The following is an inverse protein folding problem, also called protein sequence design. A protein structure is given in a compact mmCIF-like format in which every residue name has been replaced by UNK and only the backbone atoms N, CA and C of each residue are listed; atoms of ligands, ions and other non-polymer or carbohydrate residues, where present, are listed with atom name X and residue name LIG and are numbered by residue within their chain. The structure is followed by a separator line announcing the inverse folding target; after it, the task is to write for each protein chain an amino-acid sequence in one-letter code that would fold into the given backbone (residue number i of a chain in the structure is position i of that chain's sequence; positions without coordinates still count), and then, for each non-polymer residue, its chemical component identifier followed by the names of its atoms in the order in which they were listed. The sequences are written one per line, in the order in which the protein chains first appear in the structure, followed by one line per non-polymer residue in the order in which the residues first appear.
data_IF_011448505925
#
_entry.id   IF_011448505925
#
_cell.length_a   1.000
_cell.length_b   1.000
_cell.length_c   1.000
_cell.angle_alpha   90.00
_cell.angle_beta   90.00
_cell.angle_gamma   90.00
#
_symmetry.space_group_name_H-M   'P 1'
#
loop_
_entity.id
_entity.type
_entity.pdbx_description
1 polymer ?
#
# COMPACT_ATOMS: atom_id res chain seq x y z
N UNK A 1 -27.57 -12.65 80.28
CA UNK A 1 -28.88 -12.88 80.30
C UNK A 1 -29.02 -13.07 78.59
N UNK A 2 -29.06 -14.49 78.63
CA UNK A 2 -30.76 -15.43 77.90
C UNK A 2 -30.51 -15.26 76.72
N UNK A 3 -31.19 -16.23 75.85
CA UNK A 3 -31.26 -17.50 76.05
C UNK A 3 -31.77 -18.52 74.79
N UNK A 4 -30.52 -19.42 74.44
CA UNK A 4 -31.04 -20.55 74.03
C UNK A 4 -32.53 -21.06 73.95
N UNK A 5 -33.36 -21.54 72.76
CA UNK A 5 -33.70 -22.69 72.70
C UNK A 5 -33.38 -23.94 71.56
N UNK A 6 -32.95 -24.72 71.72
CA UNK A 6 -33.21 -26.00 70.93
C UNK A 6 -34.35 -26.30 70.62
N UNK A 7 -34.41 -27.93 69.88
CA UNK A 7 -35.46 -28.77 69.43
C UNK A 7 -36.39 -28.57 68.56
N UNK A 8 -36.27 -29.77 67.37
CA UNK A 8 -36.49 -31.53 67.44
C UNK A 8 -36.17 -31.88 66.53
N UNK A 9 -35.71 -33.39 66.52
CA UNK A 9 -35.69 -34.10 65.23
C UNK A 9 -37.03 -34.66 65.41
N UNK A 10 -37.84 -34.87 64.00
CA UNK A 10 -38.84 -36.36 63.98
C UNK A 10 -37.63 -36.88 62.59
N UNK A 11 -37.46 -38.04 62.73
CA UNK A 11 -37.31 -39.34 62.05
C UNK A 11 -39.00 -39.84 61.73
N UNK A 12 -38.85 -39.81 60.47
CA UNK A 12 -39.75 -40.60 59.16
C UNK A 12 -39.03 -41.17 58.18
N UNK A 13 -39.70 -42.49 58.24
CA UNK A 13 -39.34 -43.60 57.45
C UNK A 13 -40.02 -43.55 56.21
N UNK A 14 -39.41 -43.78 55.07
CA UNK A 14 -39.99 -43.32 53.67
C UNK A 14 -39.18 -44.26 52.92
N UNK A 15 -38.76 -45.42 52.88
CA UNK A 15 -37.82 -46.55 51.53
C UNK A 15 -38.97 -46.79 50.70
N UNK A 16 -38.71 -45.92 49.08
CA UNK A 16 -38.72 -46.12 47.73
C UNK A 16 -38.30 -46.13 47.10
N UNK A 17 -37.43 -47.24 46.61
CA UNK A 17 -36.89 -47.97 45.68
C UNK A 17 -36.85 -47.20 44.55
N UNK A 18 -36.01 -46.23 44.37
CA UNK A 18 -36.30 -45.95 42.74
C UNK A 18 -35.18 -46.55 41.68
N UNK A 19 -35.27 -47.09 41.01
CA UNK A 19 -34.63 -48.28 39.92
C UNK A 19 -33.66 -47.04 39.17
N UNK A 20 -32.26 -47.23 39.47
CA UNK A 20 -31.14 -46.18 38.75
C UNK A 20 -31.29 -47.20 37.33
N UNK A 21 -31.92 -45.82 35.95
CA UNK A 21 -31.79 -45.89 34.94
C UNK A 21 -30.46 -45.88 34.38
N UNK A 22 -29.87 -46.76 33.85
CA UNK A 22 -28.57 -46.89 32.88
C UNK A 22 -28.96 -45.69 31.98
N UNK A 23 -27.56 -45.23 31.65
CA UNK A 23 -27.24 -44.41 30.64
C UNK A 23 -27.00 -45.22 29.53
N UNK A 24 -28.11 -44.63 28.51
CA UNK A 24 -27.88 -45.33 27.28
C UNK A 24 -26.53 -44.80 26.15
N UNK A 25 -26.21 -45.58 26.26
CA UNK A 25 -24.56 -45.33 25.54
C UNK A 25 -24.83 -44.55 24.12
N UNK A 26 -25.95 -45.10 23.64
CA UNK A 26 -26.13 -43.96 22.55
C UNK A 26 -27.06 -42.58 21.88
N UNK A 27 -26.93 -42.33 23.22
CA UNK A 27 -27.39 -40.55 23.16
C UNK A 27 -26.07 -39.76 22.20
N UNK A 28 -26.05 -39.67 20.85
CA UNK A 28 -25.52 -39.06 20.24
C UNK A 28 -24.77 -38.06 20.52
N UNK A 29 -23.53 -37.94 20.05
CA UNK A 29 -22.44 -36.94 20.42
C UNK A 29 -23.86 -35.46 19.49
N UNK A 30 -23.73 -34.98 20.00
CA UNK A 30 -24.09 -33.14 19.37
C UNK A 30 -22.59 -33.47 18.26
N UNK A 31 -23.24 -33.77 16.94
CA UNK A 31 -22.80 -32.98 16.10
C UNK A 31 -22.02 -31.76 16.19
N UNK A 32 -21.27 -31.07 16.75
CA UNK A 32 -21.08 -29.68 16.51
C UNK A 32 -20.53 -29.08 15.07
N UNK A 33 -21.52 -28.66 13.93
CA UNK A 33 -21.32 -28.40 12.86
C UNK A 33 -21.40 -27.02 12.94
N UNK A 34 -20.30 -26.55 14.07
CA UNK A 34 -19.65 -25.67 14.03
C UNK A 34 -18.61 -25.09 12.68
N UNK A 35 -19.10 -24.41 11.35
CA UNK A 35 -18.42 -24.21 10.23
C UNK A 35 -17.23 -24.31 10.04
N UNK A 36 -16.15 -24.98 10.19
CA UNK A 36 -15.03 -24.82 9.23
C UNK A 36 -15.54 -24.49 8.04
N UNK A 37 -15.93 -22.95 7.29
CA UNK A 37 -16.12 -22.88 6.07
C UNK A 37 -15.53 -24.10 4.96
N UNK A 38 -16.28 -25.34 4.34
CA UNK A 38 -16.16 -25.93 3.58
C UNK A 38 -14.92 -24.83 2.25
N UNK A 39 -13.49 -25.21 2.17
CA UNK A 39 -12.71 -24.22 1.54
C UNK A 39 -13.02 -24.80 0.07
N UNK A 40 -14.30 -24.96 -0.20
CA UNK A 40 -14.79 -25.83 -1.78
C UNK A 40 -13.53 -24.83 -2.60
N UNK A 41 -12.74 -25.76 -3.15
CA UNK A 41 -11.60 -25.04 -4.50
C UNK A 41 -12.11 -24.56 -5.39
N UNK A 42 -11.64 -23.72 -5.77
CA UNK A 42 -12.38 -22.73 -6.76
C UNK A 42 -12.20 -23.57 -8.16
N UNK A 43 -13.82 -23.11 -8.55
CA UNK A 43 -14.95 -23.62 -9.72
C UNK A 43 -14.13 -23.44 -11.16
N UNK A 44 -13.85 -24.30 -12.17
CA UNK A 44 -13.38 -23.75 -13.70
C UNK A 44 -14.22 -22.21 -14.11
N UNK A 45 -15.38 -21.92 -13.56
CA UNK A 45 -16.09 -21.02 -13.36
C UNK A 45 -15.11 -19.51 -12.85
N UNK A 46 -14.60 -19.95 -11.51
CA UNK A 46 -13.78 -18.79 -10.85
C UNK A 46 -12.26 -18.96 -11.64
N UNK A 47 -11.70 -19.57 -12.17
CA UNK A 47 -10.49 -19.84 -13.08
C UNK A 47 -10.75 -18.89 -14.25
N UNK A 48 -12.23 -18.88 -14.69
CA UNK A 48 -12.26 -18.56 -16.09
C UNK A 48 -12.58 -16.91 -16.17
N UNK A 49 -13.03 -16.74 -14.60
CA UNK A 49 -13.19 -15.08 -14.61
C UNK A 49 -12.17 -14.49 -14.14
N UNK A 50 -11.43 -15.03 -13.50
CA UNK A 50 -9.80 -14.91 -13.19
C UNK A 50 -8.89 -14.15 -13.85
N UNK A 51 -9.06 -15.70 -14.75
CA UNK A 51 -8.39 -15.55 -16.14
C UNK A 51 -8.78 -14.26 -16.94
N UNK A 52 -10.03 -14.34 -16.95
CA UNK A 52 -10.70 -12.65 -18.24
C UNK A 52 -10.32 -11.90 -17.07
N UNK A 53 -10.31 -11.45 -15.89
CA UNK A 53 -10.06 -10.25 -15.47
C UNK A 53 -8.43 -9.85 -16.13
N UNK A 54 -7.51 -11.13 -15.73
CA UNK A 54 -5.78 -11.17 -15.48
C UNK A 54 -5.47 -10.69 -17.35
N UNK A 55 -6.24 -11.66 -18.47
CA UNK A 55 -6.05 -10.89 -19.76
C UNK A 55 -6.44 -9.39 -20.14
N UNK A 56 -7.75 -8.77 -19.48
CA UNK A 56 -7.97 -7.72 -19.56
C UNK A 56 -7.28 -6.77 -18.80
N UNK A 57 -6.80 -7.01 -17.83
CA UNK A 57 -5.91 -5.99 -16.77
C UNK A 57 -4.17 -5.88 -17.81
N UNK A 58 -3.66 -6.92 -18.36
CA UNK A 58 -2.58 -7.17 -19.25
C UNK A 58 -3.05 -6.32 -20.84
N UNK A 59 -3.87 -6.38 -21.21
CA UNK A 59 -4.20 -5.83 -22.65
C UNK A 59 -4.00 -4.43 -22.95
N UNK A 60 -3.76 -3.76 -21.96
CA UNK A 60 -3.60 -2.26 -22.45
C UNK A 60 -1.82 -1.82 -22.24
N UNK A 61 -1.28 -2.75 -21.57
CA UNK A 61 0.00 -2.91 -21.89
C UNK A 61 0.88 -3.64 -22.59
N UNK A 62 -0.16 -4.94 -23.05
CA UNK A 62 -0.09 -5.81 -23.99
C UNK A 62 -0.01 -4.80 -25.44
N UNK A 63 -1.11 -4.16 -25.63
CA UNK A 63 -1.37 -3.25 -26.73
C UNK A 63 -0.46 -1.90 -27.22
N UNK A 64 0.26 -1.46 -25.90
CA UNK A 64 1.14 -0.48 -26.05
C UNK A 64 2.48 -0.82 -26.68
N UNK A 65 2.30 -2.25 -26.21
CA UNK A 65 3.76 -2.78 -26.61
C UNK A 65 3.55 -3.27 -28.02
N UNK A 66 2.57 -3.97 -28.78
CA UNK A 66 2.19 -3.82 -30.14
C UNK A 66 2.36 -2.80 -30.90
N UNK A 67 1.55 -1.94 -30.52
CA UNK A 67 1.86 -0.28 -31.24
C UNK A 67 3.15 0.27 -31.57
N UNK A 68 3.52 0.15 -30.15
CA UNK A 68 5.34 0.57 -30.19
C UNK A 68 6.60 -0.88 -30.82
N UNK A 69 5.91 -1.22 -31.52
CA UNK A 69 6.65 -2.05 -32.19
C UNK A 69 6.35 -2.08 -33.73
N UNK A 70 5.46 -1.63 -33.79
CA UNK A 70 5.23 -1.01 -35.44
C UNK A 70 5.63 0.47 -36.19
N UNK A 71 5.22 0.53 -37.30
CA UNK A 71 5.70 2.56 -37.72
C UNK A 71 4.61 3.23 -37.67
N UNK A 72 4.58 4.43 -37.70
CA UNK A 72 4.01 5.30 -37.30
C UNK A 72 2.65 5.51 -37.80
N UNK A 73 2.23 4.90 -38.98
CA UNK A 73 1.18 4.32 -40.19
C UNK A 73 0.43 3.19 -39.33
N UNK A 74 0.74 2.34 -38.35
CA UNK A 74 -0.02 1.09 -37.70
C UNK A 74 -1.16 1.57 -37.49
N UNK A 75 -1.88 2.75 -36.51
CA UNK A 75 -2.98 2.46 -35.93
C UNK A 75 -4.17 3.68 -37.54
N UNK A 76 -3.44 3.99 -38.31
CA UNK A 76 -4.18 4.30 -39.34
C UNK A 76 -4.39 3.22 -40.16
N UNK A 77 -4.12 2.40 -40.08
CA UNK A 77 -4.05 0.74 -40.79
C UNK A 77 -5.01 -0.26 -40.00
N UNK A 78 -4.94 0.02 -38.77
CA UNK A 78 -6.19 -0.65 -37.92
C UNK A 78 -4.95 -1.18 -36.57
N UNK A 79 -5.91 -1.92 -35.70
CA UNK A 79 -5.81 -2.20 -34.04
C UNK A 79 -4.25 -3.11 -35.05
N UNK A 80 -3.43 -3.43 -34.27
CA UNK A 80 -2.30 -4.55 -34.97
C UNK A 80 -2.57 -5.44 -33.36
N UNK A 81 -2.79 -6.81 -34.16
CA UNK A 81 -2.94 -8.02 -33.49
C UNK A 81 -1.64 -9.06 -32.99
N UNK A 82 -0.59 -8.77 -33.67
CA UNK A 82 1.09 -9.37 -33.80
C UNK A 82 1.86 -8.21 -33.74
N UNK A 83 3.04 -8.43 -32.64
CA UNK A 83 4.42 -7.65 -32.97
C UNK A 83 5.02 -7.58 -34.09
N UNK A 84 4.97 -5.96 -34.27
CA UNK A 84 6.19 -5.78 -35.44
C UNK A 84 7.45 -5.83 -35.32
N UNK A 85 8.15 -5.57 -36.08
CA UNK A 85 9.96 -5.55 -36.35
C UNK A 85 10.52 -4.11 -35.14
N UNK A 86 9.59 -2.91 -35.46
CA UNK A 86 10.22 -2.07 -35.08
C UNK A 86 10.37 -1.33 -33.59
N UNK A 87 10.20 -2.05 -33.29
CA UNK A 87 10.26 -1.72 -31.26
C UNK A 87 11.74 -1.12 -30.84
N UNK A 88 12.59 -1.65 -31.34
CA UNK A 88 13.93 -1.49 -31.33
C UNK A 88 14.20 0.29 -32.12
N UNK A 89 13.74 0.59 -33.31
CA UNK A 89 14.02 1.79 -33.66
C UNK A 89 12.84 2.75 -32.97
N UNK A 90 12.42 2.43 -32.62
CA UNK A 90 11.36 3.25 -32.05
C UNK A 90 11.94 3.17 -30.89
N UNK A 91 12.11 3.04 -29.92
CA UNK A 91 13.10 3.04 -28.45
C UNK A 91 13.86 3.31 -28.63
N UNK A 92 15.29 4.23 -30.06
CA UNK A 92 15.85 4.46 -30.09
C UNK A 92 15.77 6.18 -30.47
N UNK A 93 14.52 6.07 -31.04
CA UNK A 93 14.21 7.35 -31.39
C UNK A 93 13.86 8.27 -29.80
N UNK A 94 12.70 7.38 -29.51
CA UNK A 94 12.76 8.13 -27.97
C UNK A 94 14.04 8.36 -26.93
N UNK A 95 15.03 7.77 -27.19
CA UNK A 95 16.38 8.11 -26.38
C UNK A 95 16.93 9.63 -26.99
N UNK A 96 16.63 9.70 -28.57
CA UNK A 96 17.46 10.86 -29.35
C UNK A 96 16.58 11.76 -28.95
N UNK A 97 14.99 12.06 -28.90
CA UNK A 97 14.07 12.92 -28.64
C UNK A 97 13.57 13.53 -27.74
N UNK A 98 14.12 13.17 -26.40
CA UNK A 98 13.95 13.21 -25.06
C UNK A 98 14.88 13.01 -23.84
N UNK A 99 15.61 13.60 -22.85
CA UNK A 99 16.45 12.96 -22.27
C UNK A 99 16.48 11.88 -21.19
N UNK A 100 15.61 10.75 -21.88
CA UNK A 100 15.46 9.62 -21.27
C UNK A 100 16.09 9.32 -20.14
N UNK A 101 17.10 8.76 -20.10
CA UNK A 101 17.66 8.39 -18.80
C UNK A 101 18.62 9.49 -18.29
N UNK A 102 18.30 10.46 -18.05
CA UNK A 102 18.35 11.59 -17.07
C UNK A 102 16.71 11.85 -16.50
N UNK A 103 15.73 11.41 -17.06
CA UNK A 103 14.54 11.96 -16.63
C UNK A 103 14.26 10.51 -16.00
N UNK A 104 14.86 9.02 -16.54
CA UNK A 104 14.70 7.74 -15.31
C UNK A 104 14.98 8.21 -14.21
N UNK A 105 16.74 8.47 -13.72
CA UNK A 105 17.92 8.88 -13.30
C UNK A 105 16.35 9.80 -12.06
N UNK A 106 16.22 10.82 -12.68
CA UNK A 106 15.40 11.32 -11.24
C UNK A 106 14.47 10.96 -11.25
N UNK A 107 13.21 10.19 -12.28
CA UNK A 107 12.12 9.48 -11.48
C UNK A 107 12.56 8.06 -10.06
N UNK A 108 13.53 7.48 -10.73
CA UNK A 108 13.94 6.64 -9.57
C UNK A 108 14.48 7.38 -7.78
N UNK A 109 15.64 8.28 -8.40
CA UNK A 109 15.82 9.44 -7.23
C UNK A 109 14.72 9.88 -6.47
N UNK A 110 13.76 10.93 -6.84
CA UNK A 110 12.36 11.18 -5.95
C UNK A 110 11.64 10.07 -5.32
N UNK A 111 11.21 8.89 -6.57
CA UNK A 111 10.62 8.23 -6.08
C UNK A 111 10.85 7.15 -4.42
N UNK A 112 12.25 7.19 -4.78
CA UNK A 112 13.19 6.35 -3.60
C UNK A 112 13.31 7.19 -2.38
N UNK A 113 13.63 8.51 -2.49
CA UNK A 113 14.00 9.35 -1.78
C UNK A 113 12.49 9.65 -0.97
N UNK A 114 11.73 10.07 -1.98
CA UNK A 114 10.35 9.82 -1.41
C UNK A 114 9.73 8.89 -0.77
N UNK A 115 9.83 7.90 -0.96
CA UNK A 115 9.23 6.64 -0.28
C UNK A 115 10.30 6.66 0.87
N UNK A 116 11.54 6.24 0.96
CA UNK A 116 12.23 6.26 2.07
C UNK A 116 12.01 7.23 3.25
N UNK A 117 11.80 8.70 3.06
CA UNK A 117 10.94 9.76 3.76
C UNK A 117 9.94 9.64 4.54
N UNK A 118 8.75 9.08 3.21
CA UNK A 118 7.11 8.55 3.84
C UNK A 118 7.38 7.53 4.92
N UNK A 119 8.39 6.50 4.67
CA UNK A 119 8.52 5.67 5.70
C UNK A 119 9.05 5.99 6.57
N UNK A 120 9.95 6.48 6.92
CA UNK A 120 10.34 6.59 8.14
C UNK A 120 9.18 7.77 9.19
N UNK A 121 9.25 9.06 8.34
CA UNK A 121 8.31 10.11 9.04
C UNK A 121 6.91 9.15 9.42
N UNK A 122 6.31 8.47 8.68
CA UNK A 122 5.01 7.81 8.50
C UNK A 122 4.86 7.25 10.50
N UNK A 123 5.82 6.16 9.50
CA UNK A 123 6.35 5.28 10.43
C UNK A 123 6.50 6.08 12.33
N UNK A 124 7.32 7.16 12.04
CA UNK A 124 7.56 7.62 13.17
C UNK A 124 6.29 8.32 14.35
N UNK A 125 5.64 9.22 13.44
CA UNK A 125 4.86 9.43 13.54
C UNK A 125 2.99 8.57 14.31
N UNK A 126 3.07 7.60 13.45
CA UNK A 126 2.00 5.91 13.85
C UNK A 126 2.51 5.29 15.18
N UNK A 127 3.73 5.44 15.37
CA UNK A 127 4.32 5.17 16.40
C UNK A 127 3.57 6.52 17.83
N UNK A 128 4.22 7.46 16.90
CA UNK A 128 3.65 8.14 18.80
C UNK A 128 2.00 8.48 18.73
N UNK A 129 1.18 8.30 17.80
CA UNK A 129 -0.38 8.31 17.52
C UNK A 129 -0.84 6.79 18.44
N UNK A 130 -0.23 5.74 18.06
CA UNK A 130 -0.43 4.47 18.72
C UNK A 130 0.16 4.28 19.77
N UNK A 131 0.97 4.74 20.49
CA UNK A 131 2.32 4.12 21.52
C UNK A 131 1.75 5.31 22.36
N UNK A 132 2.15 6.58 22.10
CA UNK A 132 2.91 7.33 23.16
C UNK A 132 1.02 8.22 23.72
N UNK A 133 0.99 8.79 24.99
CA UNK A 133 0.16 9.58 25.46
C UNK A 133 0.57 10.58 25.53
N UNK A 134 -0.27 12.10 24.78
CA UNK A 134 -0.15 13.02 24.97
C UNK A 134 -1.41 13.89 24.64
N UNK A 135 -1.45 15.13 25.40
CA UNK A 135 -2.71 15.63 25.28
C UNK A 135 -3.06 16.28 23.81
N UNK A 136 -4.53 15.71 23.20
CA UNK A 136 -4.92 16.47 21.91
C UNK A 136 -4.62 15.49 20.80
N UNK A 137 -3.58 14.35 20.77
CA UNK A 137 -3.68 12.92 20.52
C UNK A 137 -4.48 12.85 19.14
N UNK A 138 -5.70 12.54 19.66
CA UNK A 138 -7.26 11.91 19.10
C UNK A 138 -7.36 13.24 18.16
N UNK A 139 -7.34 14.79 18.59
CA UNK A 139 -7.50 15.80 18.07
C UNK A 139 -6.97 15.58 16.36
N UNK A 140 -5.51 15.45 16.92
CA UNK A 140 -4.37 15.90 15.71
C UNK A 140 -4.62 14.64 15.08
N UNK A 141 -4.92 13.14 15.38
CA UNK A 141 -4.78 12.15 13.96
C UNK A 141 -6.22 12.53 13.21
N UNK A 142 -7.35 13.26 14.05
CA UNK A 142 -8.46 12.95 13.11
C UNK A 142 -8.11 14.48 12.33
N UNK A 143 -7.10 15.39 12.53
CA UNK A 143 -7.25 16.55 11.68
C UNK A 143 -5.88 15.74 10.48
N UNK A 144 -5.45 14.86 11.18
CA UNK A 144 -4.39 14.88 9.81
C UNK A 144 -5.10 13.55 9.20
N UNK A 145 -6.18 12.66 9.57
CA UNK A 145 -7.11 12.03 8.53
C UNK A 145 -8.12 12.75 7.79
N UNK A 146 -8.64 13.70 8.16
CA UNK A 146 -9.66 15.16 7.73
C UNK A 146 -8.56 16.22 5.84
N UNK A 147 -7.39 16.52 6.65
CA UNK A 147 -6.76 16.57 5.38
C UNK A 147 -6.69 15.44 4.52
N UNK A 148 -7.16 14.11 4.25
CA UNK A 148 -6.62 13.16 3.25
C UNK A 148 -7.92 13.47 2.07
N UNK A 149 -9.35 13.98 2.73
CA UNK A 149 -10.47 14.62 2.30
C UNK A 149 -10.13 15.58 1.15
N UNK A 150 -9.32 16.31 1.11
CA UNK A 150 -9.07 17.53 0.63
C UNK A 150 -8.33 17.30 -0.78
N UNK A 151 -8.81 17.41 -1.69
CA UNK A 151 -7.89 17.00 -3.50
C UNK A 151 -6.89 18.38 -3.40
N UNK A 152 -5.58 17.37 -3.31
CA UNK A 152 -4.26 18.14 -3.33
C UNK A 152 -4.07 18.75 -4.51
N UNK A 153 -5.01 18.78 -5.72
CA UNK A 153 -5.23 19.72 -6.94
C UNK A 153 -5.17 21.28 -6.23
N UNK A 154 -6.38 21.28 -5.20
CA UNK A 154 -6.56 23.05 -4.58
C UNK A 154 -5.69 23.51 -4.69
N UNK A 155 -4.34 22.62 -3.59
CA UNK A 155 -3.11 23.26 -3.36
C UNK A 155 -2.17 23.48 -4.24
N UNK A 156 -2.50 23.68 -5.55
CA UNK A 156 -0.92 23.48 -6.60
C UNK A 156 -0.48 24.84 -6.85
N UNK A 157 -1.64 25.66 -6.96
CA UNK A 157 -1.05 27.39 -7.37
C UNK A 157 -0.43 27.84 -6.36
N UNK A 158 -0.86 27.67 -4.90
CA UNK A 158 -0.30 28.07 -3.32
C UNK A 158 1.14 27.57 -3.20
N UNK A 159 1.25 26.18 -3.45
CA UNK A 159 2.18 25.47 -3.53
C UNK A 159 3.29 25.95 -4.41
N UNK A 160 3.33 25.89 -5.84
CA UNK A 160 3.41 26.95 -6.84
C UNK A 160 4.59 28.23 -6.22
N UNK A 161 3.62 28.90 -6.09
CA UNK A 161 3.97 29.90 -5.54
C UNK A 161 5.04 30.04 -4.44
N UNK A 162 5.21 29.06 -3.34
CA UNK A 162 5.90 28.75 -2.38
C UNK A 162 7.10 28.15 -3.00
N UNK A 163 7.44 27.17 -3.83
CA UNK A 163 8.13 26.72 -4.47
C UNK A 163 8.85 27.90 -4.70
N UNK A 164 8.54 28.31 -5.83
CA UNK A 164 9.17 29.93 -6.77
C UNK A 164 9.90 30.92 -5.60
N UNK A 165 9.48 31.05 -4.53
CA UNK A 165 9.95 31.87 -3.44
C UNK A 165 11.08 31.35 -2.99
N UNK A 166 10.94 30.19 -3.00
CA UNK A 166 12.41 29.33 -1.95
C UNK A 166 12.90 29.12 -3.05
N UNK A 167 12.96 29.70 -4.27
CA UNK A 167 13.75 29.37 -5.46
C UNK A 167 14.46 27.82 -6.19
N UNK A 168 12.83 27.05 -5.82
CA UNK A 168 13.15 25.16 -5.96
C UNK A 168 12.82 25.31 -7.24
N UNK A 169 11.60 25.88 -8.06
CA UNK A 169 11.21 25.23 -9.29
C UNK A 169 12.73 25.12 -10.08
N UNK A 170 11.99 23.82 -10.92
CA UNK A 170 13.20 23.50 -11.96
C UNK A 170 14.03 22.74 -11.27
N UNK A 171 13.88 22.74 -10.06
CA UNK A 171 14.57 21.34 -8.94
C UNK A 171 14.27 20.48 -8.70
N UNK A 172 14.54 19.24 -8.68
CA UNK A 172 13.96 18.02 -7.26
C UNK A 172 13.24 18.13 -6.46
N UNK A 173 14.13 19.09 -5.56
CA UNK A 173 13.31 19.70 -4.09
C UNK A 173 12.38 20.17 -4.13
N UNK A 174 11.56 20.63 -5.14
CA UNK A 174 10.21 21.09 -5.53
C UNK A 174 9.07 20.16 -5.53
N UNK A 175 9.29 18.85 -6.11
CA UNK A 175 8.74 17.42 -6.24
C UNK A 175 9.13 16.52 -4.95
N UNK A 176 10.38 16.55 -4.16
CA UNK A 176 10.40 15.42 -3.28
C UNK A 176 9.50 16.23 -1.54
N UNK A 177 10.20 17.46 -1.16
CA UNK A 177 9.93 18.22 -0.43
C UNK A 177 8.53 18.35 0.01
N UNK A 178 7.49 18.72 -0.60
CA UNK A 178 6.03 18.27 -0.17
C UNK A 178 5.57 16.94 0.40
N UNK A 179 6.41 15.93 -0.88
CA UNK A 179 5.74 14.57 -0.33
C UNK A 179 6.44 13.82 0.54
N UNK A 180 7.62 14.38 1.57
CA UNK A 180 8.32 13.55 2.17
C UNK A 180 7.54 13.04 3.15
N UNK A 181 6.35 13.17 3.95
CA UNK A 181 4.91 12.96 4.09
C UNK A 181 3.70 12.47 4.09
N UNK A 182 3.22 11.89 4.30
CA UNK A 182 1.62 11.59 3.90
C UNK A 182 0.33 11.33 4.65
N UNK A 183 -0.34 12.19 4.71
CA UNK A 183 -1.40 11.93 5.63
C UNK A 183 -1.71 10.35 5.70
N UNK A 184 -2.02 9.58 4.63
CA UNK A 184 -2.42 8.27 4.37
C UNK A 184 -1.05 7.56 5.24
N UNK A 185 0.41 8.13 5.19
CA UNK A 185 1.13 6.94 5.23
C UNK A 185 1.37 7.03 7.21
N UNK A 186 0.89 8.29 7.56
CA UNK A 186 0.55 8.30 9.36
C UNK A 186 -0.29 7.51 10.02
N UNK A 187 -1.78 7.62 8.72
CA UNK A 187 -3.11 7.15 9.05
C UNK A 187 -2.37 5.26 9.08
N UNK A 188 -2.04 4.96 7.85
CA UNK A 188 -1.62 3.45 7.57
C UNK A 188 -0.64 2.45 8.86
N UNK A 189 0.69 3.59 8.90
CA UNK A 189 1.31 3.19 10.37
C UNK A 189 0.98 3.45 11.69
N UNK A 190 -0.20 4.01 11.77
CA UNK A 190 -0.62 4.44 13.17
C UNK A 190 -1.53 3.03 13.54
N UNK A 191 -2.34 2.65 12.35
CA UNK A 191 -3.57 1.78 12.60
C UNK A 191 -2.86 0.13 12.62
N UNK A 192 -1.62 0.43 11.71
CA UNK A 192 -0.89 -0.89 11.98
C UNK A 192 -0.29 -1.42 13.44
N UNK A 193 0.18 -0.64 13.74
CA UNK A 193 0.91 -0.49 15.15
C UNK A 193 0.43 -0.56 16.41
N UNK A 194 -0.99 0.04 16.36
CA UNK A 194 -2.10 -0.11 16.95
C UNK A 194 -1.86 -1.51 17.67
N UNK A 195 -2.35 -2.52 16.21
CA UNK A 195 -2.51 -3.79 16.59
C UNK A 195 -1.48 -4.84 16.63
N UNK A 196 -0.17 -4.16 16.30
CA UNK A 196 0.82 -5.28 15.71
C UNK A 196 1.87 -5.14 16.82
N UNK A 197 1.89 -4.20 17.61
CA UNK A 197 2.69 -3.84 18.73
C UNK A 197 1.91 -4.10 19.98
N UNK A 198 1.80 -4.54 20.88
CA UNK A 198 1.27 -4.45 22.64
C UNK A 198 2.10 -3.58 23.27
N UNK A 199 1.18 -2.67 24.38
CA UNK A 199 1.37 -1.78 25.32
C UNK A 199 2.64 -2.28 26.03
N UNK A 200 2.67 -3.98 26.15
CA UNK A 200 3.30 -4.43 27.80
C UNK A 200 4.65 -4.20 27.04
N UNK A 201 4.34 -4.85 25.77
CA UNK A 201 6.33 -4.29 25.21
C UNK A 201 6.87 -3.00 25.29
N UNK A 202 6.27 -2.20 25.03
CA UNK A 202 6.76 -0.66 25.32
C UNK A 202 6.87 -0.26 26.75
N UNK A 203 6.02 -0.83 27.77
CA UNK A 203 6.49 -0.91 29.40
C UNK A 203 7.74 -1.75 29.92
N UNK A 204 7.79 -2.82 28.75
CA UNK A 204 8.97 -4.02 29.32
C UNK A 204 9.71 -2.84 29.18
N UNK A 205 10.41 -2.63 27.66
CA UNK A 205 11.39 -1.60 27.23
C UNK A 205 11.39 0.00 27.90
N UNK A 206 10.57 0.33 28.50
CA UNK A 206 10.78 1.34 29.92
C UNK A 206 11.15 1.30 31.14
N UNK A 207 10.90 -0.30 31.48
CA UNK A 207 11.35 -0.31 32.78
C UNK A 207 12.61 -1.22 32.70
N UNK A 208 13.31 -1.22 31.68
CA UNK A 208 14.71 -1.60 31.22
C UNK A 208 15.51 -0.26 31.40
N UNK A 209 14.91 0.59 31.12
CA UNK A 209 15.12 2.31 31.56
C UNK A 209 15.56 2.62 29.63
N UNK A 210 15.25 1.91 28.72
CA UNK A 210 15.37 2.61 27.44
C UNK A 210 13.74 4.24 27.39
N UNK A 211 14.70 4.76 26.75
CA UNK A 211 13.85 6.39 26.05
C UNK A 211 12.99 5.44 25.10
N UNK A 212 12.16 6.46 24.78
CA UNK A 212 10.92 6.40 23.79
C UNK A 212 11.55 6.21 22.32
N UNK A 213 12.87 6.39 22.60
CA UNK A 213 13.08 6.79 20.56
C UNK A 213 14.21 5.45 20.50
N UNK A 214 14.56 4.84 21.56
CA UNK A 214 15.02 3.75 21.78
C UNK A 214 14.18 2.19 21.94
N UNK A 215 12.85 2.54 22.25
CA UNK A 215 11.83 2.20 22.02
C UNK A 215 11.22 2.06 20.69
N UNK A 216 11.62 3.15 19.91
CA UNK A 216 11.37 3.15 18.59
C UNK A 216 12.10 2.51 17.66
N UNK A 217 13.16 2.42 17.44
CA UNK A 217 14.26 2.02 16.98
C UNK A 217 14.16 0.71 17.15
N UNK A 218 14.37 0.16 18.39
CA UNK A 218 14.71 -1.15 18.98
C UNK A 218 13.32 -2.02 18.45
N UNK A 219 12.38 -1.90 18.92
CA UNK A 219 10.96 -2.70 19.13
C UNK A 219 9.77 -1.68 17.65
N UNK A 220 9.63 -0.42 18.02
CA UNK A 220 8.43 -0.21 17.41
C UNK A 220 8.86 -0.36 15.53
N UNK A 221 10.08 0.56 14.90
CA UNK A 221 10.24 -0.04 13.76
C UNK A 221 10.38 -1.43 13.00
N UNK A 222 11.20 -2.34 13.99
CA UNK A 222 11.17 -3.56 13.71
C UNK A 222 10.01 -4.04 13.09
N UNK A 223 8.81 -3.71 14.48
CA UNK A 223 7.78 -4.74 14.14
C UNK A 223 6.92 -3.99 13.12
N UNK A 224 7.29 -2.73 12.50
CA UNK A 224 6.46 -2.10 11.80
C UNK A 224 6.95 -2.39 9.99
N UNK A 225 7.90 -3.15 9.86
CA UNK A 225 8.57 -3.77 8.70
C UNK A 225 7.74 -3.83 7.66
N UNK A 226 6.48 -4.80 8.11
CA UNK A 226 5.67 -5.37 6.83
C UNK A 226 4.97 -4.24 6.62
N UNK A 227 4.44 -3.36 6.98
CA UNK A 227 3.70 -2.53 6.72
C UNK A 227 4.43 -0.85 6.22
N UNK A 228 5.79 -0.79 6.73
CA UNK A 228 6.40 -0.05 5.62
C UNK A 228 6.85 -0.40 4.68
N UNK A 229 6.91 -1.70 4.42
CA UNK A 229 7.03 -2.84 3.26
C UNK A 229 6.18 -2.26 2.25
N UNK A 230 4.94 -2.20 2.70
CA UNK A 230 3.67 -2.03 1.65
C UNK A 230 3.94 -0.30 1.24
N UNK A 231 3.41 0.22 2.44
CA UNK A 231 3.93 1.47 2.49
C UNK A 231 4.93 2.32 1.47
N UNK A 232 6.05 1.77 1.42
CA UNK A 232 7.14 1.79 0.35
C UNK A 232 6.99 1.43 -0.93
N UNK A 233 5.85 0.56 -1.01
CA UNK A 233 6.20 0.18 -2.89
C UNK A 233 4.66 1.15 -2.93
N UNK A 234 3.82 1.27 -2.17
CA UNK A 234 2.63 2.47 -2.82
C UNK A 234 3.01 3.95 -3.19
N UNK A 235 3.86 4.40 -2.28
CA UNK A 235 4.69 5.56 -2.23
C UNK A 235 5.36 5.62 -3.30
N UNK A 236 6.54 4.31 -3.47
CA UNK A 236 7.09 4.52 -4.97
C UNK A 236 6.19 4.63 -6.23
N UNK A 237 5.13 4.23 -6.34
CA UNK A 237 4.12 3.79 -7.48
C UNK A 237 3.90 4.89 -7.70
N UNK A 238 3.33 5.97 -6.50
CA UNK A 238 1.93 6.51 -6.67
C UNK A 238 3.07 8.10 -7.67
N UNK A 239 4.82 8.16 -6.59
CA UNK A 239 5.06 9.04 -7.10
C UNK A 239 5.50 8.86 -8.43
N UNK A 240 6.72 7.71 -8.98
CA UNK A 240 7.30 7.39 -10.08
C UNK A 240 6.03 7.54 -11.02
N UNK A 241 4.54 7.18 -10.90
CA UNK A 241 4.05 7.63 -12.21
C UNK A 241 3.25 9.11 -11.80
N UNK A 242 3.44 9.75 -11.26
CA UNK A 242 3.20 11.58 -10.99
C UNK A 242 3.65 12.40 -11.68
N UNK A 243 2.78 12.55 -12.71
CA UNK A 243 2.57 13.29 -13.88
C UNK A 243 2.81 14.69 -13.32
N UNK A 244 1.46 14.98 -12.78
CA UNK A 244 0.65 16.43 -12.40
C UNK A 244 1.92 17.12 -11.84
N UNK A 245 2.26 17.42 -10.45
CA UNK A 245 2.74 18.12 -10.13
C UNK A 245 4.52 18.46 -10.54
N UNK A 246 5.06 17.55 -10.92
CA UNK A 246 6.36 17.80 -11.93
C UNK A 246 6.48 18.13 -12.90
N UNK A 247 5.14 17.99 -13.99
CA UNK A 247 5.00 18.82 -14.99
C UNK A 247 4.51 20.63 -15.04
N UNK A 248 4.29 21.01 -13.63
CA UNK A 248 4.19 22.46 -12.84
C UNK A 248 5.46 22.82 -12.62
N UNK A 249 5.96 22.31 -11.88
CA UNK A 249 7.54 22.73 -11.18
C UNK A 249 8.62 22.60 -11.94
N UNK A 250 9.08 21.24 -12.73
CA UNK A 250 10.48 20.95 -13.50
C UNK A 250 10.22 21.66 -14.26
N UNK A 251 11.16 21.94 -14.87
CA UNK A 251 11.97 22.38 -16.62
C UNK A 251 11.96 20.92 -17.38
N UNK A 252 11.59 21.55 -18.53
CA UNK A 252 12.13 20.34 -19.41
C UNK A 252 13.27 20.07 -19.97
N UNK A 253 14.17 20.63 -19.05
CA UNK A 253 15.69 20.12 -19.13
C UNK A 253 16.19 19.21 -18.00
N UNK A 254 14.75 19.45 -16.83
CA UNK A 254 15.29 18.30 -15.83
C UNK A 254 14.24 17.58 -15.39
N UNK A 255 13.61 16.49 -16.44
CA UNK A 255 11.87 16.38 -16.31
C UNK A 255 11.90 15.38 -15.36
N UNK A 256 10.96 14.24 -14.51
CA UNK A 256 10.65 12.97 -14.01
C UNK A 256 10.41 12.51 -15.63
N UNK A 257 10.28 10.85 -15.40
CA UNK A 257 9.91 10.14 -17.03
C UNK A 257 8.69 10.36 -17.00
N UNK A 258 7.72 10.90 -16.51
CA UNK A 258 6.09 10.67 -17.51
C UNK A 258 6.15 12.48 -18.00
N UNK A 259 6.87 13.29 -17.06
CA UNK A 259 7.32 14.47 -17.93
C UNK A 259 7.68 14.56 -19.11
N UNK A 260 8.91 13.66 -19.00
CA UNK A 260 10.05 13.61 -20.29
C UNK A 260 9.15 12.89 -21.53
N UNK A 261 8.17 11.74 -21.19
CA UNK A 261 7.29 11.33 -22.08
C UNK A 261 6.40 12.48 -23.02
N UNK A 262 5.82 13.36 -22.14
CA UNK A 262 5.06 14.14 -22.61
C UNK A 262 5.51 15.11 -23.59
N UNK A 263 6.51 15.48 -23.51
CA UNK A 263 7.52 15.88 -24.65
C UNK A 263 7.61 15.66 -25.96
N UNK A 264 7.15 13.75 -26.19
CA UNK A 264 7.06 13.19 -27.41
C UNK A 264 5.90 13.43 -28.07
N UNK A 265 4.96 14.46 -27.10
CA UNK A 265 3.25 14.43 -27.52
C UNK A 265 3.61 16.04 -27.94
N UNK A 266 4.31 16.63 -27.28
CA UNK A 266 4.73 18.16 -27.98
C UNK A 266 4.71 18.62 -29.39
N UNK A 267 4.80 17.75 -30.40
CA UNK A 267 5.75 17.48 -31.91
C UNK A 267 4.55 17.72 -32.52
N UNK A 268 4.72 18.43 -34.01
CA UNK A 268 4.01 18.70 -34.51
C UNK A 268 2.86 17.75 -35.28
N UNK A 269 3.49 16.64 -35.42
CA UNK A 269 2.89 15.06 -35.71
C UNK A 269 4.16 13.99 -34.42
N UNK A 270 2.70 13.69 -33.58
CA UNK A 270 2.55 12.68 -32.96
C UNK A 270 2.85 11.61 -33.73
N UNK A 271 4.02 10.69 -32.62
CA UNK A 271 4.51 9.39 -33.35
C UNK A 271 3.76 8.53 -32.04
N UNK A 272 2.63 8.25 -32.47
CA UNK A 272 1.99 7.52 -31.08
C UNK A 272 2.89 5.47 -31.04
N UNK A 273 3.70 5.26 -32.00
CA UNK A 273 4.58 4.02 -32.29
C UNK A 273 5.44 4.59 -30.92
N UNK A 274 6.53 5.50 -31.47
CA UNK A 274 7.22 5.87 -30.80
C UNK A 274 6.76 6.57 -28.82
N UNK A 275 5.58 7.38 -28.76
CA UNK A 275 5.13 7.35 -27.80
C UNK A 275 4.80 6.14 -27.13
N UNK A 276 4.24 4.97 -27.85
CA UNK A 276 3.94 3.90 -26.18
C UNK A 276 5.56 2.57 -26.42
N UNK A 277 6.21 2.95 -27.26
CA UNK A 277 7.49 2.61 -27.09
C UNK A 277 8.30 3.00 -25.88
N UNK A 278 8.04 4.32 -25.37
CA UNK A 278 8.71 4.73 -24.81
C UNK A 278 7.67 4.54 -23.40
N UNK A 279 6.27 4.71 -23.61
CA UNK A 279 5.19 4.19 -22.10
C UNK A 279 5.86 2.78 -21.47
N UNK A 280 6.46 2.01 -22.45
CA UNK A 280 6.64 0.65 -22.37
C UNK A 280 8.09 0.74 -21.64
N UNK A 281 8.92 1.31 -22.14
CA UNK A 281 10.13 1.34 -21.31
C UNK A 281 9.94 1.69 -20.27
N UNK A 282 9.13 2.98 -19.82
CA UNK A 282 8.83 3.41 -18.52
C UNK A 282 8.19 2.45 -17.58
N UNK A 283 7.75 1.75 -18.04
CA UNK A 283 6.94 0.42 -16.78
C UNK A 283 7.88 -0.69 -16.97
N UNK A 284 9.27 -1.14 -17.29
CA UNK A 284 9.68 -1.91 -17.14
C UNK A 284 10.34 -1.79 -15.30
N UNK A 285 11.16 -0.35 -14.98
CA UNK A 285 11.47 -0.51 -14.07
C UNK A 285 10.58 -0.59 -12.60
N UNK A 286 8.88 -0.72 -12.94
CA UNK A 286 7.76 -0.63 -12.19
C UNK A 286 7.42 -2.28 -12.10
N UNK A 287 7.45 -3.20 -13.04
CA UNK A 287 7.76 -4.28 -13.09
C UNK A 287 8.76 -5.39 -12.59
N UNK A 288 10.03 -4.49 -12.52
CA UNK A 288 11.06 -5.36 -12.14
C UNK A 288 10.94 -4.82 -10.37
N UNK A 289 10.36 -3.89 -9.96
CA UNK A 289 10.19 -3.28 -8.59
C UNK A 289 8.86 -4.52 -8.06
N UNK A 290 7.90 -4.29 -8.80
CA UNK A 290 7.05 -5.45 -8.56
C UNK A 290 7.11 -6.90 -8.24
N UNK A 291 8.05 -7.80 -9.27
CA UNK A 291 8.99 -8.89 -9.52
C UNK A 291 9.78 -9.08 -7.53
N UNK A 292 10.50 -7.89 -7.32
CA UNK A 292 11.56 -8.22 -6.46
C UNK A 292 10.48 -7.76 -5.36
N UNK A 293 9.60 -7.55 -4.98
CA UNK A 293 8.58 -6.92 -3.91
C UNK A 293 7.08 -7.89 -3.90
N UNK A 294 7.18 -8.68 -4.97
CA UNK A 294 5.91 -9.27 -4.92
C UNK A 294 6.19 -10.13 -3.34
N UNK A 295 6.91 -10.94 -2.82
CA UNK A 295 7.20 -12.05 -1.48
C UNK A 295 6.77 -10.93 -0.93
N UNK A 296 6.98 -9.54 -0.77
CA UNK A 296 6.46 -8.84 1.08
C UNK A 296 5.44 -8.63 0.50
N UNK A 297 4.41 -8.24 -0.54
CA UNK A 297 3.38 -8.01 -0.94
C UNK A 297 2.52 -9.10 -0.24
N UNK A 298 2.78 -10.34 -0.89
CA UNK A 298 1.68 -11.38 -0.26
C UNK A 298 1.54 -11.86 1.10
N UNK A 299 3.31 -11.79 1.42
CA UNK A 299 3.25 -11.34 2.96
C UNK A 299 2.52 -10.72 3.90
N UNK A 300 2.65 -9.17 3.34
CA UNK A 300 1.62 -8.27 4.02
C UNK A 300 0.45 -8.34 3.81
N UNK A 301 -0.37 -9.03 2.75
CA UNK A 301 -1.98 -8.95 2.42
C UNK A 301 -2.20 -9.96 3.38
N UNK A 302 -1.74 -11.47 3.56
CA UNK A 302 -2.13 -12.72 3.89
C UNK A 302 -2.07 -12.53 5.79
N UNK A 303 -1.33 -11.73 6.29
CA UNK A 303 -1.03 -11.05 7.45
C UNK A 303 -2.70 -10.45 8.00
N UNK A 304 -2.95 -9.58 7.19
CA UNK A 304 -4.10 -8.80 7.58
C UNK A 304 -5.73 -10.11 7.25
N UNK A 305 -4.97 -10.50 6.33
CA UNK A 305 -6.29 -11.70 6.13
C UNK A 305 -6.59 -13.09 7.06
N UNK A 306 -6.05 -12.99 7.80
CA UNK A 306 -6.19 -14.31 9.28
C UNK A 306 -6.04 -13.57 10.54
N UNK A 307 -6.69 -12.35 10.82
CA UNK A 307 -7.04 -11.55 11.53
C UNK A 307 -9.05 -11.62 11.89
N UNK A 308 -9.14 -12.17 10.84
CA UNK A 308 -10.96 -12.71 10.58
C UNK A 308 -11.82 -14.22 11.38
#
# INVERSE_FOLDING_TARGET
MSSIPMIRQTAGKGAAKAAAKRPNPRAGRPRNRGGAGDIRRPGPLTYGALGAVLLASLFPLYWSFLVGSHDSTALSRGIPLLPGGNFLANAAKVFDSIPFWKAMGNSILVSTVTSASVVIFSTLAGFAFAKLRFRGSKGLLVFVIATMAVPTQLGVVPLFIVMAKLGWTGTLWAVIIPGIVTAFGVFWMTQYLRDALPDELIEAVRMDGASMIQAFWYVGFPAARPAAAMLALFTFVATWTNFFWPFIVLDPSNPTLPVALQLLQAAHFVDYSVVLAGAVLATIPLLLLFIAAGRQLVSGIMQGAVKG
#
